data_IF_114690581381
#
_entry.id   IF_114690581381
#
_cell.length_a   1.000
_cell.length_b   1.000
_cell.length_c   1.000
_cell.angle_alpha   90.00
_cell.angle_beta   90.00
_cell.angle_gamma   90.00
#
_symmetry.space_group_name_H-M   'P 1'
#
loop_
_entity.id
_entity.type
_entity.pdbx_description
1 polymer ?
#
# COMPACT_ATOMS: atom_id res chain seq x y z
N UNK A 1 11.53 -1.38 -20.96
CA UNK A 1 10.53 -0.57 -21.75
C UNK A 1 9.34 0.50 -20.91
N UNK A 2 10.01 1.61 -21.17
CA UNK A 2 9.16 2.39 -20.18
C UNK A 2 8.97 2.98 -19.08
N UNK A 3 9.94 3.51 -18.08
CA UNK A 3 9.36 4.23 -16.79
C UNK A 3 8.86 5.56 -17.39
N UNK A 4 8.11 6.08 -17.11
CA UNK A 4 7.33 7.39 -17.30
C UNK A 4 6.90 7.62 -15.88
N UNK A 5 7.61 8.86 -15.44
CA UNK A 5 6.93 8.92 -13.66
C UNK A 5 6.75 10.40 -14.19
N UNK A 6 5.39 10.38 -14.46
CA UNK A 6 4.73 11.75 -14.72
C UNK A 6 4.64 12.57 -13.49
N UNK A 7 5.45 13.53 -12.88
CA UNK A 7 4.96 14.38 -11.95
C UNK A 7 4.26 15.64 -12.63
N UNK A 8 2.96 15.48 -12.10
CA UNK A 8 2.31 16.65 -12.50
C UNK A 8 2.40 17.63 -11.33
N UNK A 9 2.89 18.47 -11.58
CA UNK A 9 3.46 19.75 -10.75
C UNK A 9 2.49 19.35 -8.80
N UNK A 10 3.81 19.49 -8.03
CA UNK A 10 3.36 19.12 -7.07
C UNK A 10 2.98 17.79 -6.07
N UNK A 11 3.56 16.63 -6.75
CA UNK A 11 3.16 15.67 -6.54
C UNK A 11 3.60 14.28 -7.05
N UNK A 12 4.17 12.95 -6.57
CA UNK A 12 4.52 11.75 -6.88
C UNK A 12 3.35 10.72 -7.76
N UNK A 13 3.38 10.42 -8.90
CA UNK A 13 2.25 9.78 -9.29
C UNK A 13 3.08 8.24 -9.18
N UNK A 14 2.50 6.71 -9.65
CA UNK A 14 2.36 5.57 -9.74
C UNK A 14 1.92 4.97 -10.75
N UNK A 15 2.23 4.04 -11.70
CA UNK A 15 1.76 3.50 -12.20
C UNK A 15 1.55 1.79 -11.59
N UNK A 16 0.46 1.67 -11.12
CA UNK A 16 0.19 0.31 -10.32
C UNK A 16 -0.97 -0.59 -11.36
N UNK A 17 -0.61 -1.72 -10.84
CA UNK A 17 -1.45 -2.74 -11.52
C UNK A 17 -1.99 -3.61 -10.58
N UNK A 18 -3.23 -3.74 -10.26
CA UNK A 18 -4.16 -4.61 -9.37
C UNK A 18 -4.77 -5.19 -9.90
N UNK A 19 -4.94 -6.51 -9.88
CA UNK A 19 -5.49 -7.90 -9.79
C UNK A 19 -6.26 -8.23 -8.69
N UNK A 20 -7.47 -9.04 -9.26
CA UNK A 20 -8.40 -9.95 -8.27
C UNK A 20 -7.29 -10.86 -7.65
N UNK A 21 -7.21 -10.75 -6.30
CA UNK A 21 -6.48 -12.19 -5.68
C UNK A 21 -6.56 -13.82 -5.84
N UNK A 22 -7.68 -13.60 -6.40
CA UNK A 22 -8.21 -14.94 -6.23
C UNK A 22 -8.02 -15.38 -8.10
N UNK A 23 -8.51 -14.19 -8.74
CA UNK A 23 -8.24 -14.78 -10.59
C UNK A 23 -7.36 -13.25 -10.75
N UNK A 24 -6.26 -13.78 -10.88
CA UNK A 24 -4.91 -13.15 -11.50
C UNK A 24 -5.23 -12.40 -13.03
N UNK A 25 -5.87 -13.30 -13.58
CA UNK A 25 -6.23 -12.46 -14.84
C UNK A 25 -7.23 -11.37 -14.71
N UNK A 26 -8.20 -10.57 -13.60
CA UNK A 26 -8.68 -10.04 -13.87
C UNK A 26 -8.12 -8.85 -13.19
N UNK A 27 -7.66 -7.91 -13.69
CA UNK A 27 -6.95 -6.61 -13.77
C UNK A 27 -7.43 -5.49 -13.97
N UNK A 28 -6.40 -4.07 -13.51
CA UNK A 28 -7.11 -2.67 -14.21
C UNK A 28 -5.41 -2.03 -13.49
N UNK A 29 -4.67 -1.36 -14.81
CA UNK A 29 -4.12 -0.33 -14.65
C UNK A 29 -4.60 1.07 -14.35
N UNK A 30 -3.82 1.41 -13.27
CA UNK A 30 -4.04 2.88 -12.79
C UNK A 30 -3.22 3.54 -12.53
N UNK A 31 -3.07 4.68 -12.26
CA UNK A 31 -2.25 6.02 -12.21
C UNK A 31 -2.19 7.11 -10.91
N UNK A 32 -1.64 6.26 -9.61
CA UNK A 32 -2.39 6.75 -7.99
C UNK A 32 -1.08 7.96 -7.76
N UNK A 33 -1.70 8.80 -6.68
CA UNK A 33 -0.63 9.66 -6.36
C UNK A 33 -0.46 8.71 -5.04
N UNK A 34 1.18 8.99 -4.88
CA UNK A 34 1.95 8.19 -4.07
C UNK A 34 1.47 9.00 -2.27
N UNK A 35 1.14 8.58 -1.42
CA UNK A 35 0.87 9.24 -0.55
C UNK A 35 1.49 8.33 0.91
N UNK A 36 2.65 9.22 2.16
CA UNK A 36 2.94 8.73 2.61
C UNK A 36 2.24 8.96 3.81
N UNK A 37 1.49 9.93 3.90
CA UNK A 37 0.52 10.48 4.94
C UNK A 37 -0.96 9.42 4.98
N UNK A 38 -1.34 8.76 3.48
CA UNK A 38 -2.45 7.82 4.17
C UNK A 38 -1.62 6.29 4.12
N UNK A 39 -2.61 5.81 5.26
CA UNK A 39 -2.03 4.29 5.64
C UNK A 39 -2.58 3.39 4.43
N UNK A 40 -3.75 3.35 4.27
CA UNK A 40 -4.18 2.27 3.27
C UNK A 40 -3.88 2.74 1.51
N UNK A 41 -4.21 2.22 0.31
CA UNK A 41 -4.44 2.15 -0.45
C UNK A 41 -5.99 2.66 -1.02
N UNK A 42 -6.23 3.74 -1.45
CA UNK A 42 -7.54 4.11 -1.78
C UNK A 42 -7.51 4.33 -3.69
N UNK A 43 -8.97 3.31 -3.74
CA UNK A 43 -9.45 3.30 -5.05
C UNK A 43 -10.66 3.31 -5.30
N UNK A 44 -11.36 3.95 -6.27
CA UNK A 44 -12.57 4.10 -6.82
C UNK A 44 -12.98 2.98 -6.91
N UNK A 45 -14.54 2.92 -6.29
CA UNK A 45 -14.80 1.04 -5.34
C UNK A 45 -15.26 0.47 -7.14
N UNK A 46 -15.84 1.25 -8.38
CA UNK A 46 -16.28 1.03 -9.48
C UNK A 46 -14.90 0.22 -10.03
N UNK A 47 -13.84 0.44 -10.19
CA UNK A 47 -12.82 -0.26 -10.54
C UNK A 47 -12.35 -1.76 -9.53
N UNK A 48 -12.49 -1.59 -8.60
CA UNK A 48 -12.26 -2.92 -7.65
C UNK A 48 -13.11 -3.92 -8.10
N UNK A 49 -14.35 -3.44 -8.39
CA UNK A 49 -15.58 -3.79 -8.47
C UNK A 49 -15.32 -4.68 -9.97
N UNK A 50 -15.31 -4.29 -10.87
CA UNK A 50 -14.25 -4.37 -12.24
C UNK A 50 -13.85 -5.38 -12.34
N UNK A 51 -12.69 -6.00 -11.44
CA UNK A 51 -11.73 -6.75 -11.77
C UNK A 51 -12.26 -7.65 -10.28
N UNK A 52 -13.70 -7.50 -9.71
CA UNK A 52 -14.22 -8.31 -8.79
C UNK A 52 -13.32 -8.78 -7.39
N UNK A 53 -12.87 -7.70 -6.86
CA UNK A 53 -12.39 -7.32 -5.67
C UNK A 53 -13.28 -7.47 -4.41
N UNK A 54 -13.83 -8.49 -3.51
CA UNK A 54 -14.41 -8.68 -2.44
C UNK A 54 -14.17 -7.60 -1.30
N UNK A 55 -15.50 -6.98 -0.73
CA UNK A 55 -15.34 -6.16 0.40
C UNK A 55 -15.13 -7.57 1.57
N UNK A 56 -14.35 -6.89 2.41
CA UNK A 56 -14.08 -8.20 3.57
C UNK A 56 -14.59 -7.29 4.72
N UNK A 57 -14.05 -5.91 5.11
CA UNK A 57 -14.46 -5.31 6.38
C UNK A 57 -14.57 -3.84 6.17
N UNK A 58 -15.76 -3.03 7.16
CA UNK A 58 -15.75 -1.68 7.21
C UNK A 58 -14.83 -1.46 8.02
N UNK A 59 -13.54 0.13 7.96
CA UNK A 59 -12.95 0.62 9.11
C UNK A 59 -13.42 2.15 8.72
N UNK A 60 -12.93 2.39 9.86
CA UNK A 60 -13.25 4.05 10.36
C UNK A 60 -11.70 4.63 10.17
N UNK A 61 -12.03 6.16 9.41
CA UNK A 61 -11.15 6.46 8.90
C UNK A 61 -10.97 7.90 9.34
N UNK A 62 -9.60 8.87 9.82
CA UNK A 62 -9.77 10.31 10.25
C UNK A 62 -9.41 10.59 8.69
N UNK A 63 -9.88 11.69 8.41
CA UNK A 63 -9.83 12.45 6.62
C UNK A 63 -8.53 13.39 7.66
N UNK A 64 -7.81 13.89 6.34
CA UNK A 64 -7.25 15.59 6.83
C UNK A 64 -8.26 16.98 6.94
N UNK A 65 -9.77 16.82 7.08
CA UNK A 65 -10.40 17.69 7.65
C UNK A 65 -10.97 17.31 9.42
N UNK A 66 -10.24 16.05 9.44
CA UNK A 66 -10.94 15.80 10.93
C UNK A 66 -11.93 14.77 11.37
N UNK A 67 -12.64 14.71 10.00
CA UNK A 67 -13.91 14.14 9.82
C UNK A 67 -13.43 12.65 10.51
N UNK A 68 -14.63 12.20 10.47
CA UNK A 68 -14.31 10.63 10.76
C UNK A 68 -15.44 9.79 9.67
N UNK A 69 -14.77 9.09 8.59
CA UNK A 69 -15.47 8.10 7.85
C UNK A 69 -15.64 6.80 8.03
N UNK A 70 -16.38 5.95 7.07
CA UNK A 70 -16.40 4.71 7.15
C UNK A 70 -16.08 3.80 5.68
N UNK A 71 -15.08 3.12 5.36
CA UNK A 71 -15.27 2.28 4.40
C UNK A 71 -14.77 1.23 4.31
N UNK A 72 -15.32 0.42 3.40
CA UNK A 72 -15.26 -1.14 3.01
C UNK A 72 -13.74 -0.72 2.21
N UNK A 73 -13.07 -1.58 2.84
CA UNK A 73 -11.84 -2.66 2.76
C UNK A 73 -11.63 -3.86 2.40
N UNK A 74 -10.74 -4.30 1.57
CA UNK A 74 -11.06 -5.46 0.93
C UNK A 74 -9.67 -5.62 0.38
N UNK A 75 -9.09 -6.84 -0.33
CA UNK A 75 -7.60 -7.12 -1.01
C UNK A 75 -7.02 -7.51 -2.21
N UNK A 76 -6.21 -6.97 -2.88
CA UNK A 76 -5.67 -7.35 -4.15
C UNK A 76 -4.80 -7.13 -4.17
N UNK A 77 -3.98 -7.91 -5.32
CA UNK A 77 -2.81 -8.48 -5.71
C UNK A 77 -1.80 -7.40 -6.47
N UNK A 78 -1.46 -6.22 -6.27
CA UNK A 78 -0.75 -5.57 -6.60
C UNK A 78 0.49 -5.87 -7.34
N UNK A 79 0.76 -4.81 -8.64
CA UNK A 79 2.30 -4.74 -9.13
C UNK A 79 2.52 -3.41 -9.59
N UNK A 80 3.95 -2.89 -8.91
CA UNK A 80 4.21 -2.03 -9.41
C UNK A 80 5.80 -1.95 -8.96
N UNK A 81 6.39 -1.27 -10.29
CA UNK A 81 7.94 -1.02 -10.44
C UNK A 81 8.68 -2.95 -10.67
N UNK A 82 7.83 -3.83 -11.06
CA UNK A 82 7.92 -5.03 -11.13
C UNK A 82 7.89 -5.80 -9.58
N UNK A 83 7.55 -4.88 -8.53
CA UNK A 83 7.54 -5.43 -7.50
C UNK A 83 6.09 -6.43 -7.07
N UNK A 84 5.50 -7.33 -6.74
CA UNK A 84 4.05 -7.77 -6.28
C UNK A 84 4.51 -8.07 -5.09
N UNK A 85 2.56 -7.70 -4.51
CA UNK A 85 1.87 -8.46 -3.37
C UNK A 85 0.78 -8.14 -3.18
N UNK A 86 0.13 -8.77 -2.08
CA UNK A 86 -0.50 -8.79 -1.99
C UNK A 86 -1.19 -7.69 -0.97
N UNK A 87 -2.22 -6.50 -1.24
CA UNK A 87 -2.52 -5.07 -0.46
C UNK A 87 -3.68 -5.37 0.15
N UNK A 88 -4.14 -4.25 1.47
CA UNK A 88 -5.22 -4.36 1.59
C UNK A 88 -5.66 -2.42 0.67
N UNK A 89 -6.94 -2.68 0.49
CA UNK A 89 -7.60 -1.68 -0.42
C UNK A 89 -8.77 -0.98 -0.16
N UNK A 90 -8.79 0.08 0.11
CA UNK A 90 -9.96 0.80 0.44
C UNK A 90 -11.03 1.09 -0.97
N UNK A 91 -12.27 0.81 -0.73
CA UNK A 91 -13.29 1.23 -1.57
C UNK A 91 -13.50 2.90 -1.28
N UNK A 92 -12.87 3.95 -2.32
CA UNK A 92 -13.14 5.06 -2.54
C UNK A 92 -14.46 5.54 -2.59
N UNK A 93 -15.43 6.14 -2.69
CA UNK A 93 -16.65 6.86 -3.00
C UNK A 93 -15.95 8.19 -4.08
N UNK A 94 -17.07 8.87 -4.61
CA UNK A 94 -17.29 9.69 -5.77
C UNK A 94 -16.46 10.94 -4.88
N UNK A 95 -15.29 11.65 -5.31
CA UNK A 95 -14.87 13.45 -4.68
C UNK A 95 -13.47 12.54 -3.89
N UNK A 96 -13.58 10.97 -3.19
CA UNK A 96 -12.51 10.87 -2.02
C UNK A 96 -11.16 10.76 -3.61
N UNK A 97 -9.88 11.03 -3.09
CA UNK A 97 -8.72 10.98 -3.97
C UNK A 97 -8.42 9.31 -3.96
N UNK A 98 -7.92 9.14 -4.94
CA UNK A 98 -6.96 7.97 -5.71
C UNK A 98 -5.44 7.85 -4.91
N UNK A 99 -5.11 7.22 -4.27
CA UNK A 99 -3.92 6.98 -3.80
C UNK A 99 -2.95 5.56 -3.43
N UNK A 100 -1.74 5.70 -3.31
CA UNK A 100 -0.93 4.57 -2.93
C UNK A 100 -0.79 4.59 -1.87
N UNK A 101 -1.39 4.28 -0.53
CA UNK A 101 -0.33 4.41 0.61
C UNK A 101 0.47 3.78 1.26
N UNK A 102 1.09 4.24 2.32
CA UNK A 102 2.24 3.74 3.29
C UNK A 102 2.01 2.29 3.28
N UNK A 103 1.04 1.23 3.78
CA UNK A 103 0.86 0.16 3.78
C UNK A 103 1.32 -0.56 2.38
N UNK A 104 1.03 -0.04 1.33
CA UNK A 104 1.09 -0.93 -0.15
C UNK A 104 2.76 -0.18 -0.33
N UNK A 105 3.45 1.07 -0.62
CA UNK A 105 4.62 1.12 -0.16
C UNK A 105 5.47 -0.13 0.71
N UNK A 106 5.53 -0.50 1.54
CA UNK A 106 6.47 -1.06 2.55
C UNK A 106 5.90 -2.84 2.35
N UNK A 107 5.11 -3.13 1.78
CA UNK A 107 4.78 -4.42 1.51
C UNK A 107 5.16 -4.64 0.05
N UNK A 108 5.22 -3.57 -0.79
CA UNK A 108 6.11 -3.75 -1.88
C UNK A 108 7.31 -3.27 -2.41
N UNK A 109 8.05 -3.20 -1.07
CA UNK A 109 9.80 -2.55 -0.89
C UNK A 109 9.82 -1.42 -1.53
N UNK A 110 8.79 0.05 -1.32
CA UNK A 110 9.38 1.05 -1.98
C UNK A 110 9.17 1.53 -1.16
N UNK A 111 9.98 3.29 -1.42
CA UNK A 111 9.55 4.32 -0.87
C UNK A 111 10.21 5.55 -2.00
N UNK A 112 9.58 6.73 -0.93
CA UNK A 112 9.96 8.03 -1.44
C UNK A 112 11.23 8.76 -0.96
N UNK A 113 11.91 9.14 -1.87
CA UNK A 113 13.30 9.63 -2.04
C UNK A 113 12.71 10.87 -1.31
N UNK A 114 13.54 11.36 -0.01
CA UNK A 114 13.00 12.41 0.81
C UNK A 114 13.80 13.75 0.18
N UNK A 115 14.71 14.02 -0.85
CA UNK A 115 15.07 14.81 -1.34
C UNK A 115 14.89 15.30 -2.58
N UNK A 116 13.97 14.22 -3.60
CA UNK A 116 14.05 13.91 -4.88
C UNK A 116 12.31 13.85 -4.92
N UNK A 117 11.91 13.73 -3.44
CA UNK A 117 10.38 13.28 -3.97
C UNK A 117 10.01 12.08 -4.68
N UNK A 118 11.11 11.23 -5.52
CA UNK A 118 11.10 10.35 -6.28
C UNK A 118 10.45 8.71 -5.63
N UNK A 119 9.69 8.00 -6.40
CA UNK A 119 9.24 6.90 -6.10
C UNK A 119 10.42 6.20 -6.08
N UNK A 120 11.00 5.20 -5.14
CA UNK A 120 12.09 4.24 -5.66
C UNK A 120 12.04 2.84 -5.27
N UNK A 121 12.64 1.71 -5.25
CA UNK A 121 12.83 0.15 -4.40
C UNK A 121 13.46 0.89 -3.47
N UNK A 122 13.46 0.34 -1.96
CA UNK A 122 13.83 0.41 -0.72
C UNK A 122 14.97 -0.26 -1.06
N UNK A 123 16.24 -0.22 -0.99
CA UNK A 123 17.33 -1.53 -0.59
C UNK A 123 17.79 -2.03 0.61
N UNK A 124 16.65 -1.97 1.36
CA UNK A 124 16.21 -3.30 2.04
C UNK A 124 14.99 -3.01 3.18
N UNK A 125 14.26 -4.17 3.35
CA UNK A 125 12.98 -4.15 4.01
C UNK A 125 13.46 -3.83 5.33
N UNK A 126 12.92 -3.90 6.73
CA UNK A 126 12.85 -3.40 7.69
C UNK A 126 12.53 -4.74 8.81
N UNK A 127 13.83 -5.52 9.28
CA UNK A 127 13.37 -6.67 9.91
C UNK A 127 13.74 -6.45 11.20
N UNK A 128 13.03 -6.89 12.75
CA UNK A 128 13.32 -6.92 14.10
C UNK A 128 14.14 -8.22 14.13
N UNK A 129 15.30 -7.84 14.46
CA UNK A 129 16.71 -9.14 15.15
C UNK A 129 16.39 -9.01 16.60
N UNK A 130 16.05 -9.67 17.36
CA UNK A 130 16.19 -10.09 18.75
C UNK A 130 16.94 -11.65 19.26
N UNK A 131 18.17 -11.24 19.49
CA UNK A 131 19.11 -12.61 19.88
C UNK A 131 19.21 -12.58 21.51
N UNK A 132 18.70 -13.42 21.83
CA UNK A 132 19.00 -13.81 23.55
C UNK A 132 19.77 -14.20 23.80
N UNK A 133 20.90 -13.80 24.56
CA UNK A 133 22.06 -14.01 25.30
C UNK A 133 21.78 -15.48 25.71
N UNK A 134 22.74 -16.21 25.43
CA UNK A 134 22.74 -17.40 25.45
C UNK A 134 23.37 -17.91 26.80
N UNK A 135 22.71 -17.71 28.05
CA UNK A 135 23.47 -18.41 29.08
C UNK A 135 23.38 -16.97 30.63
N UNK A 136 22.32 -17.66 31.19
CA UNK A 136 22.85 -18.16 32.47
C UNK A 136 21.46 -18.49 32.99
N UNK A 137 21.36 -19.99 33.19
CA UNK A 137 20.29 -20.85 33.85
C UNK A 137 21.78 -21.03 35.01
N UNK A 138 21.77 -20.04 36.12
CA UNK A 138 22.40 -20.56 37.24
C UNK A 138 21.24 -21.26 37.97
N UNK A 139 20.89 -22.59 37.98
CA UNK A 139 20.31 -23.10 39.38
C UNK A 139 21.14 -23.16 39.91
N UNK A 140 21.11 -22.65 41.07
CA UNK A 140 21.73 -23.14 42.28
C UNK A 140 20.39 -23.09 43.36
N UNK A 141 19.90 -24.14 43.20
CA UNK A 141 18.98 -24.65 43.79
C UNK A 141 19.30 -24.99 45.61
N UNK A 142 18.96 -24.57 46.95
CA UNK A 142 18.84 -24.46 47.66
C UNK A 142 17.90 -25.32 48.40
#
# INVERSE_FOLDING_TARGET
MLQVIASTVGHTVAEVRLCNPRDRSRCVGLQLIVDTGSTYTWVRESMLESIGVERVVKRKFKTIEGNVIERWVGEAFAECMGEKATIAVVFAEEGDAEVLGVTALKVLGLEVDPVTGELRKSEARLALIARTPAGNLGVTAI
#
